data_IF_081781991145
#
_entry.id   IF_081781991145
#
_cell.length_a   1.000
_cell.length_b   1.000
_cell.length_c   1.000
_cell.angle_alpha   90.00
_cell.angle_beta   90.00
_cell.angle_gamma   90.00
#
_symmetry.space_group_name_H-M   'P 1'
#
loop_
_entity.id
_entity.type
_entity.pdbx_description
1 polymer ?
#
# COMPACT_ATOMS: atom_id res chain seq x y z
N UNK A 1 6.33 -5.61 -15.97
CA UNK A 1 6.56 -6.72 -14.41
C UNK A 1 5.90 -6.43 -13.98
N UNK A 2 4.69 -7.11 -13.35
CA UNK A 2 3.79 -7.32 -12.29
C UNK A 2 4.68 -7.56 -10.37
N UNK A 3 4.92 -5.83 -9.92
CA UNK A 3 5.62 -5.97 -8.96
C UNK A 3 5.09 -6.55 -8.07
N UNK A 4 3.58 -6.94 -7.67
CA UNK A 4 2.90 -7.97 -7.39
C UNK A 4 2.34 -9.17 -7.10
N UNK A 5 2.69 -9.38 -8.37
CA UNK A 5 1.90 -11.10 -8.77
C UNK A 5 0.37 -10.55 -8.69
N UNK A 6 -0.21 -11.98 -9.02
CA UNK A 6 -1.97 -11.91 -9.27
C UNK A 6 -2.58 -11.92 -7.60
N UNK A 7 -3.06 -11.36 -7.20
CA UNK A 7 -3.30 -11.28 -5.33
C UNK A 7 -4.77 -11.99 -5.59
N UNK A 8 -4.68 -12.88 -4.47
CA UNK A 8 -5.87 -13.62 -4.08
C UNK A 8 -6.85 -12.99 -3.96
N UNK A 9 -7.40 -11.79 -3.75
CA UNK A 9 -8.51 -11.00 -3.10
C UNK A 9 -8.07 -9.34 -3.74
N UNK A 10 -9.16 -8.90 -4.55
CA UNK A 10 -9.46 -7.26 -4.40
C UNK A 10 -10.42 -6.89 -4.00
N UNK A 11 -10.19 -5.46 -2.98
CA UNK A 11 -10.54 -4.94 -2.08
C UNK A 11 -11.03 -3.44 -3.15
N UNK A 12 -12.66 -3.13 -3.14
CA UNK A 12 -12.84 -1.55 -3.40
C UNK A 12 -13.95 -1.07 -2.89
N UNK A 13 -14.37 0.30 -3.16
CA UNK A 13 -15.38 0.59 -2.69
C UNK A 13 -16.63 0.11 -3.49
N UNK A 14 -17.81 0.60 -2.96
CA UNK A 14 -19.30 -0.19 -3.24
C UNK A 14 -19.38 0.95 -4.92
N UNK A 15 -18.63 1.59 -5.34
CA UNK A 15 -18.94 2.29 -6.48
C UNK A 15 -19.16 1.67 -7.82
N UNK A 16 -20.48 1.75 -8.65
CA UNK A 16 -20.95 0.67 -9.93
C UNK A 16 -19.61 0.78 -10.59
N UNK A 17 -18.89 2.04 -10.82
CA UNK A 17 -17.78 1.55 -11.81
C UNK A 17 -16.97 1.03 -11.72
N UNK A 18 -16.07 0.51 -10.43
CA UNK A 18 -15.22 -0.42 -10.08
C UNK A 18 -15.36 -0.85 -10.34
N UNK A 19 -16.94 -1.98 -10.17
CA UNK A 19 -17.38 -3.33 -10.47
C UNK A 19 -17.52 -3.68 -11.96
N UNK A 20 -17.59 -2.63 -12.78
CA UNK A 20 -17.42 -2.60 -14.17
C UNK A 20 -16.09 -2.81 -14.64
N UNK A 21 -15.74 -2.03 -14.30
CA UNK A 21 -14.11 -2.34 -14.54
C UNK A 21 -13.40 -3.40 -14.21
N UNK A 22 -14.06 -3.96 -13.25
CA UNK A 22 -13.33 -5.41 -12.39
C UNK A 22 -13.73 -6.66 -13.73
N UNK A 23 -15.10 -6.16 -14.25
CA UNK A 23 -15.70 -6.92 -15.06
C UNK A 23 -14.71 -7.43 -16.28
N UNK A 24 -14.51 -5.91 -16.56
CA UNK A 24 -13.86 -6.04 -18.15
C UNK A 24 -12.60 -6.53 -17.92
N UNK A 25 -11.87 -6.18 -16.59
CA UNK A 25 -10.29 -6.89 -16.36
C UNK A 25 -10.55 -8.07 -16.57
N UNK A 26 -11.63 -9.07 -16.30
CA UNK A 26 -11.40 -10.26 -16.02
C UNK A 26 -11.92 -11.02 -17.47
N UNK A 27 -12.65 -10.45 -18.31
CA UNK A 27 -13.57 -10.65 -19.56
C UNK A 27 -11.72 -10.81 -20.35
N UNK A 28 -10.80 -9.80 -20.35
CA UNK A 28 -9.83 -9.74 -21.09
C UNK A 28 -8.54 -10.84 -20.28
N UNK A 29 -8.90 -11.68 -19.52
CA UNK A 29 -8.31 -12.71 -19.25
C UNK A 29 -7.09 -12.07 -17.74
N UNK A 30 -7.37 -11.33 -17.29
CA UNK A 30 -6.11 -10.60 -16.25
C UNK A 30 -7.31 -11.18 -14.76
N UNK A 31 -6.63 -11.43 -14.01
CA UNK A 31 -6.99 -10.79 -12.66
C UNK A 31 -8.35 -12.27 -12.55
N UNK A 32 -8.23 -13.12 -13.23
CA UNK A 32 -9.58 -14.56 -13.61
C UNK A 32 -9.31 -14.95 -12.87
N UNK A 33 -8.26 -15.34 -11.44
CA UNK A 33 -8.84 -16.14 -9.84
C UNK A 33 -8.71 -15.06 -9.10
N UNK A 34 -8.57 -13.92 -8.96
CA UNK A 34 -8.78 -13.17 -8.31
C UNK A 34 -10.58 -12.94 -7.63
N UNK A 35 -10.12 -12.61 -6.44
CA UNK A 35 -12.02 -12.72 -6.29
C UNK A 35 -12.25 -11.01 -5.35
N UNK A 36 -13.31 -10.16 -5.93
CA UNK A 36 -13.41 -9.26 -5.69
C UNK A 36 -14.49 -8.79 -4.41
N UNK A 37 -14.01 -8.27 -3.57
CA UNK A 37 -14.41 -7.81 -2.33
C UNK A 37 -15.01 -6.62 -2.09
N UNK A 38 -16.44 -6.05 -1.65
CA UNK A 38 -16.76 -4.43 -1.56
C UNK A 38 -17.10 -4.29 0.23
N UNK A 39 -16.61 -5.44 1.11
CA UNK A 39 -17.09 -5.30 2.35
C UNK A 39 -16.48 -4.16 3.23
N UNK A 40 -17.83 -3.60 3.81
CA UNK A 40 -17.54 -2.30 4.61
C UNK A 40 -16.36 -2.09 5.85
N UNK A 41 -16.05 -3.09 6.16
CA UNK A 41 -15.18 -3.21 7.27
C UNK A 41 -13.70 -3.22 6.26
N UNK A 42 -13.61 -3.72 5.23
CA UNK A 42 -11.91 -3.67 4.45
C UNK A 42 -12.02 -2.37 3.54
N UNK A 43 -13.08 -1.80 3.54
CA UNK A 43 -13.31 -0.51 2.73
C UNK A 43 -12.57 0.82 4.21
N UNK A 44 -13.11 0.36 5.05
CA UNK A 44 -12.60 0.97 6.00
C UNK A 44 -10.98 0.84 6.56
N UNK A 45 -10.53 -0.23 6.30
CA UNK A 45 -8.79 -0.34 6.99
C UNK A 45 -8.48 0.14 5.19
N UNK A 46 -8.69 0.43 4.45
CA UNK A 46 -8.18 1.34 3.36
C UNK A 46 -7.96 2.35 3.56
N UNK A 47 -9.66 3.18 3.88
CA UNK A 47 -9.25 4.58 4.21
C UNK A 47 -8.72 4.95 5.58
N UNK A 48 -8.20 3.95 6.53
CA UNK A 48 -7.50 4.32 7.51
C UNK A 48 -6.44 4.39 6.59
N UNK A 49 -5.66 3.25 6.56
CA UNK A 49 -4.57 3.43 5.53
C UNK A 49 -4.28 5.02 4.64
N UNK A 50 -4.82 5.61 4.37
CA UNK A 50 -4.61 6.86 4.01
C UNK A 50 -4.97 8.32 5.04
N UNK A 51 -5.37 8.36 5.80
CA UNK A 51 -5.68 9.31 7.20
C UNK A 51 -4.18 9.87 6.63
N UNK A 52 -3.17 9.08 7.23
CA UNK A 52 -1.46 9.47 7.76
C UNK A 52 -1.20 10.79 6.29
N UNK A 53 -1.62 10.09 5.41
CA UNK A 53 -1.17 10.73 4.28
C UNK A 53 -2.27 12.39 4.03
N UNK A 54 -3.44 11.91 3.79
CA UNK A 54 -4.31 12.87 4.10
C UNK A 54 -4.19 14.17 5.11
N UNK A 55 -4.05 13.86 6.45
CA UNK A 55 -3.88 14.66 7.58
C UNK A 55 -2.65 15.63 6.97
N UNK A 56 -1.43 15.36 6.19
CA UNK A 56 -0.23 16.34 5.94
C UNK A 56 -0.68 17.17 4.74
N UNK A 57 -1.84 16.95 3.62
CA UNK A 57 -2.30 17.49 2.91
C UNK A 57 -2.09 19.15 2.79
N UNK A 58 -2.16 19.53 3.39
CA UNK A 58 -2.05 21.10 3.75
C UNK A 58 -0.23 21.63 3.77
N UNK A 59 0.48 20.69 4.52
CA UNK A 59 2.01 20.81 4.33
C UNK A 59 2.93 20.50 3.06
N UNK A 60 1.73 20.24 2.13
CA UNK A 60 2.46 19.68 0.81
C UNK A 60 2.43 20.94 0.16
N UNK A 61 3.97 21.66 -0.36
CA UNK A 61 3.97 23.02 -1.32
C UNK A 61 3.37 22.06 -2.22
N UNK A 62 4.27 21.83 -2.95
CA UNK A 62 4.24 21.27 -4.45
C UNK A 62 3.66 19.76 -4.83
N UNK A 63 3.56 19.39 -6.20
CA UNK A 63 2.83 18.06 -6.30
C UNK A 63 4.06 17.24 -6.37
N UNK A 64 5.87 17.58 -6.85
CA UNK A 64 6.96 17.04 -6.53
C UNK A 64 7.49 16.80 -5.03
N UNK A 65 6.88 17.73 -4.06
CA UNK A 65 7.33 17.29 -2.76
C UNK A 65 6.39 16.71 -1.93
N UNK A 66 5.01 16.72 -2.47
CA UNK A 66 4.10 15.73 -2.18
C UNK A 66 4.17 14.11 -2.46
N UNK A 67 4.98 13.87 -3.92
CA UNK A 67 5.44 12.77 -4.31
C UNK A 67 6.56 12.30 -3.53
N UNK A 68 7.78 13.07 -3.74
CA UNK A 68 8.73 12.72 -2.76
C UNK A 68 8.54 12.05 -1.15
N UNK A 69 7.93 12.89 -0.83
CA UNK A 69 6.80 13.04 0.64
C UNK A 69 6.14 11.42 1.01
N UNK A 70 5.31 11.05 0.10
CA UNK A 70 4.55 10.15 0.21
C UNK A 70 5.58 8.76 0.18
N UNK A 71 6.16 9.22 -1.24
CA UNK A 71 7.18 7.80 -1.27
C UNK A 71 7.80 7.62 -0.15
N UNK A 72 8.81 8.08 0.41
CA UNK A 72 9.08 8.76 1.71
C UNK A 72 8.48 7.57 2.89
N UNK A 73 6.78 8.44 2.99
CA UNK A 73 6.34 7.31 3.90
C UNK A 73 5.86 6.17 3.75
N UNK A 74 5.71 5.70 2.70
CA UNK A 74 5.48 4.49 1.73
C UNK A 74 6.29 3.73 2.36
N UNK A 75 7.41 4.07 2.10
CA UNK A 75 8.83 3.16 2.23
C UNK A 75 8.88 2.36 3.38
N UNK A 76 8.90 3.55 4.85
CA UNK A 76 9.33 3.35 5.97
C UNK A 76 8.26 2.75 6.61
N UNK A 77 6.77 2.59 5.64
CA UNK A 77 6.01 1.54 6.11
C UNK A 77 6.11 0.13 5.25
N UNK A 78 6.45 0.36 4.39
CA UNK A 78 6.86 -1.33 3.81
C UNK A 78 7.74 -2.15 4.73
N UNK A 79 8.94 -1.28 5.41
CA UNK A 79 9.89 -1.87 6.24
C UNK A 79 9.19 -2.28 7.37
N UNK A 80 8.62 -1.51 7.65
CA UNK A 80 8.04 -1.57 9.04
C UNK A 80 6.91 -3.30 9.08
N UNK A 81 6.03 -3.17 7.93
CA UNK A 81 5.32 -3.90 7.42
C UNK A 81 6.12 -5.71 7.44
N UNK A 82 7.37 -5.43 6.67
CA UNK A 82 8.35 -6.56 6.13
C UNK A 82 8.43 -7.37 7.59
N UNK A 83 9.01 -6.21 8.67
CA UNK A 83 9.31 -6.24 10.03
C UNK A 83 8.12 -7.54 11.18
N UNK A 84 7.56 -6.97 10.70
CA UNK A 84 6.11 -7.07 11.11
C UNK A 84 6.03 -8.85 10.87
N UNK A 85 5.63 -8.86 10.05
CA UNK A 85 5.17 -10.40 8.66
C UNK A 85 6.76 -11.26 9.54
N UNK A 86 7.78 -10.49 9.25
CA UNK A 86 9.13 -11.64 9.58
C UNK A 86 9.03 -11.73 11.29
N UNK A 87 8.31 -11.48 12.05
CA UNK A 87 8.23 -11.46 13.63
C UNK A 87 9.53 -11.16 14.40
N UNK A 88 10.01 -9.82 13.79
CA UNK A 88 11.28 -9.38 14.37
C UNK A 88 11.03 -7.74 14.68
N UNK A 89 10.08 -7.94 15.02
CA UNK A 89 9.18 -6.66 15.66
C UNK A 89 9.99 -5.67 16.33
N UNK A 90 10.46 -6.54 17.65
CA UNK A 90 11.26 -6.74 18.66
C UNK A 90 12.30 -5.97 18.63
N UNK A 91 13.12 -4.45 19.35
CA UNK A 91 13.97 -3.92 18.74
C UNK A 91 13.99 -3.52 16.79
N UNK A 92 13.06 -2.74 16.85
CA UNK A 92 12.51 -2.19 15.15
C UNK A 92 13.05 -0.87 15.19
N UNK A 93 13.98 -0.15 14.58
CA UNK A 93 14.44 0.47 14.77
C UNK A 93 14.15 0.82 12.63
N UNK A 94 13.67 2.03 12.72
CA UNK A 94 13.42 2.53 10.84
C UNK A 94 15.36 3.25 10.68
N UNK A 95 16.24 3.88 11.83
CA UNK A 95 16.98 4.16 11.09
C UNK A 95 18.00 3.23 10.63
N UNK A 96 17.69 1.96 11.68
CA UNK A 96 19.02 0.91 11.94
C UNK A 96 18.43 -0.08 10.45
N UNK A 97 17.30 -0.34 10.08
CA UNK A 97 16.72 -0.95 9.14
C UNK A 97 17.06 -0.04 7.67
N UNK A 98 16.83 1.08 7.60
CA UNK A 98 17.37 2.17 6.74
C UNK A 98 19.05 1.95 6.53
N UNK A 99 19.87 2.00 7.50
CA UNK A 99 21.20 1.58 7.30
C UNK A 99 21.58 0.53 6.93
N UNK A 100 20.37 -0.58 7.19
CA UNK A 100 21.11 -2.47 6.76
C UNK A 100 20.73 -2.32 5.42
N UNK A 101 19.49 -1.27 4.59
CA UNK A 101 19.25 -1.47 3.40
C UNK A 101 20.83 -0.63 2.59
N UNK A 102 20.86 0.75 2.94
CA UNK A 102 21.72 1.21 2.78
C UNK A 102 23.48 0.29 2.45
N UNK A 103 23.40 -0.47 2.91
CA UNK A 103 24.62 -1.42 3.03
C UNK A 103 25.45 -0.27 4.46
N UNK A 104 25.09 0.48 4.92
CA UNK A 104 25.92 1.22 5.67
C UNK A 104 26.15 0.39 7.52
N UNK A 105 27.13 -0.20 7.13
CA UNK A 105 27.25 -1.05 8.52
C UNK A 105 27.46 -0.08 10.01
N UNK A 106 26.72 -0.79 11.21
CA UNK A 106 26.18 0.28 12.29
C UNK A 106 27.90 0.31 12.81
#
# INVERSE_FOLDING_TARGET
>A
MNHFGEPKAIVTDKAPSLGSAFRKLQSVGLYTKTEHRTVKYLNNLIEQDHRPIKRRNKFYQSLSTASSTIKGMETIRGIYKKNRRNGTLFGFSVSTEIKVLMGITA
#
